data_IF_741633079201
#
_entry.id   IF_741633079201
#
_cell.length_a   1.000
_cell.length_b   1.000
_cell.length_c   1.000
_cell.angle_alpha   90.00
_cell.angle_beta   90.00
_cell.angle_gamma   90.00
#
_symmetry.space_group_name_H-M   'P 1'
#
loop_
_entity.id
_entity.type
_entity.pdbx_description
1 polymer ?
#
# COMPACT_ATOMS: atom_id res chain seq x y z
N UNK A 1 1.38 -15.87 -38.14
CA UNK A 1 2.66 -15.13 -37.46
C UNK A 1 1.74 -14.56 -35.96
N UNK A 2 1.70 -15.25 -35.35
CA UNK A 2 1.01 -14.32 -34.06
C UNK A 2 2.06 -13.32 -33.12
N UNK A 3 1.64 -12.59 -33.82
CA UNK A 3 2.05 -11.21 -32.84
C UNK A 3 2.24 -11.19 -31.59
N UNK A 4 3.47 -10.89 -31.32
CA UNK A 4 3.31 -10.30 -29.58
C UNK A 4 3.89 -9.18 -29.51
N UNK A 5 3.45 -8.70 -28.33
CA UNK A 5 3.89 -7.03 -27.63
C UNK A 5 4.74 -7.06 -26.10
N UNK A 6 5.15 -6.41 -25.69
CA UNK A 6 5.65 -6.18 -24.02
C UNK A 6 4.75 -5.07 -23.53
N UNK A 7 4.67 -5.95 -22.35
CA UNK A 7 3.33 -5.11 -21.45
C UNK A 7 3.62 -5.37 -20.33
N UNK A 8 4.20 -3.62 -19.72
CA UNK A 8 4.76 -3.51 -18.49
C UNK A 8 3.81 -3.24 -17.42
N UNK A 9 3.51 -3.43 -16.20
CA UNK A 9 3.40 -2.82 -15.39
C UNK A 9 3.76 -1.77 -15.00
N UNK A 10 3.14 -0.88 -14.90
CA UNK A 10 3.30 0.61 -14.39
C UNK A 10 3.17 1.04 -12.41
N UNK A 11 1.80 0.35 -12.14
CA UNK A 11 1.60 0.15 -11.09
C UNK A 11 2.60 -0.22 -9.77
N UNK A 12 2.70 0.62 -8.58
CA UNK A 12 2.73 0.17 -7.37
C UNK A 12 2.57 -0.94 -7.13
N UNK A 13 0.94 -1.94 -7.23
CA UNK A 13 0.94 -2.96 -6.89
C UNK A 13 0.94 -4.04 -8.14
N UNK A 14 0.56 -5.60 -7.30
CA UNK A 14 0.60 -6.88 -8.59
C UNK A 14 -1.08 -6.03 -9.70
N UNK A 15 -0.97 -6.34 -10.42
CA UNK A 15 -2.10 -6.34 -11.73
C UNK A 15 -1.99 -7.45 -11.84
N UNK A 16 -3.50 -8.04 -11.47
CA UNK A 16 -4.39 -9.50 -12.61
C UNK A 16 -5.20 -9.31 -13.17
N UNK A 17 -5.13 -9.92 -14.56
CA UNK A 17 -6.34 -10.17 -15.24
C UNK A 17 -6.69 -11.61 -15.14
N UNK A 18 -8.05 -11.81 -16.02
CA UNK A 18 -8.29 -13.13 -16.10
C UNK A 18 -9.17 -13.00 -17.65
N UNK A 19 -9.13 -14.10 -18.82
CA UNK A 19 -10.11 -14.28 -19.61
C UNK A 19 -10.58 -15.53 -19.55
N UNK A 20 -11.65 -15.90 -19.30
CA UNK A 20 -12.12 -16.79 -18.80
C UNK A 20 -12.84 -17.29 -19.71
N UNK A 21 -12.92 -17.30 -20.89
CA UNK A 21 -13.23 -18.02 -22.16
C UNK A 21 -12.18 -18.97 -22.35
N UNK A 22 -10.98 -18.04 -22.50
CA UNK A 22 -9.45 -19.14 -22.43
C UNK A 22 -8.74 -19.70 -21.74
N UNK A 23 -9.49 -19.54 -20.32
CA UNK A 23 -8.55 -19.67 -19.28
C UNK A 23 -7.13 -19.27 -18.69
N UNK A 24 -7.12 -17.89 -19.21
CA UNK A 24 -6.04 -17.47 -19.00
C UNK A 24 -5.94 -16.43 -17.74
N UNK A 25 -4.92 -16.77 -17.17
CA UNK A 25 -4.91 -15.82 -16.28
C UNK A 25 -3.15 -15.66 -15.84
N UNK A 26 -3.12 -13.92 -15.97
CA UNK A 26 -1.90 -13.25 -15.74
C UNK A 26 -1.67 -12.18 -14.60
N UNK A 27 -0.84 -12.16 -13.88
CA UNK A 27 -0.33 -11.59 -13.01
C UNK A 27 1.02 -10.89 -12.87
N UNK A 28 1.05 -9.64 -12.74
CA UNK A 28 2.60 -8.60 -13.11
C UNK A 28 2.28 -8.30 -11.50
N UNK A 29 3.47 -8.95 -11.42
CA UNK A 29 4.31 -8.04 -10.03
C UNK A 29 4.95 -6.61 -10.67
N UNK A 30 5.15 -5.70 -9.55
CA UNK A 30 5.44 -4.17 -10.10
C UNK A 30 6.61 -3.52 -10.95
N UNK A 31 6.67 -3.07 -11.82
CA UNK A 31 7.35 -2.84 -13.08
C UNK A 31 7.61 -4.19 -13.52
N UNK A 32 7.03 -5.31 -13.50
CA UNK A 32 7.43 -6.44 -14.58
C UNK A 32 7.10 -6.18 -15.72
N UNK A 33 7.93 -6.60 -17.12
CA UNK A 33 7.24 -6.91 -17.91
C UNK A 33 7.42 -8.36 -18.53
N UNK A 34 6.06 -8.53 -19.51
CA UNK A 34 5.52 -9.54 -20.34
C UNK A 34 5.38 -9.14 -21.44
N UNK A 35 5.82 -10.67 -22.43
CA UNK A 35 5.35 -10.71 -23.52
C UNK A 35 3.73 -11.27 -24.07
N UNK A 36 3.14 -10.93 -24.85
CA UNK A 36 1.43 -11.15 -24.76
C UNK A 36 1.33 -10.82 -26.03
N UNK A 37 0.32 -11.91 -26.40
CA UNK A 37 0.16 -11.96 -28.00
C UNK A 37 -1.26 -11.08 -28.39
N UNK A 38 -1.31 -10.32 -29.43
CA UNK A 38 -2.16 -9.54 -29.99
C UNK A 38 -3.83 -9.82 -29.37
N UNK A 39 -3.88 -11.39 -30.13
CA UNK A 39 -5.08 -12.29 -29.37
C UNK A 39 -5.42 -11.87 -28.28
N UNK A 40 -4.54 -12.04 -27.35
CA UNK A 40 -4.70 -12.25 -25.63
C UNK A 40 -5.09 -10.89 -25.44
N UNK A 41 -4.54 -9.80 -25.98
CA UNK A 41 -4.77 -8.08 -25.67
C UNK A 41 -6.13 -7.75 -26.55
N UNK A 42 -6.56 -8.51 -27.59
CA UNK A 42 -8.03 -8.35 -28.26
C UNK A 42 -8.70 -9.01 -27.59
N UNK A 43 -8.84 -10.04 -26.73
CA UNK A 43 -9.78 -10.64 -25.83
C UNK A 43 -9.87 -9.94 -24.36
N UNK A 44 -8.47 -9.47 -23.87
CA UNK A 44 -8.70 -8.47 -22.98
C UNK A 44 -9.10 -7.66 -23.48
N UNK A 45 -9.49 -6.36 -24.47
CA UNK A 45 -10.27 -5.46 -24.72
C UNK A 45 -12.16 -5.26 -24.13
N UNK A 46 -12.41 -6.70 -24.95
CA UNK A 46 -13.95 -7.06 -24.61
C UNK A 46 -14.28 -7.26 -23.34
N UNK A 47 -12.84 -7.72 -22.44
CA UNK A 47 -13.33 -7.89 -20.99
C UNK A 47 -14.16 -6.87 -19.89
N UNK A 48 -15.15 -6.82 -19.32
CA UNK A 48 -15.14 -5.87 -18.54
C UNK A 48 -14.11 -5.40 -17.83
N UNK A 49 -13.70 -4.04 -17.64
CA UNK A 49 -12.62 -3.44 -17.25
C UNK A 49 -11.35 -4.21 -17.92
N UNK A 50 -11.48 -4.43 -19.08
CA UNK A 50 -10.10 -4.83 -19.58
C UNK A 50 -9.19 -4.05 -20.44
N UNK A 51 -9.88 -2.80 -20.79
CA UNK A 51 -8.82 -1.88 -21.15
C UNK A 51 -8.94 -1.19 -20.26
N UNK A 52 -9.26 -0.54 -18.99
CA UNK A 52 -9.31 0.17 -18.33
C UNK A 52 -7.78 -0.51 -17.60
N UNK A 53 -7.63 -1.62 -17.39
CA UNK A 53 -6.96 -2.06 -16.66
C UNK A 53 -5.24 -2.18 -17.54
N UNK A 54 -5.25 -2.54 -18.90
CA UNK A 54 -4.30 -1.70 -20.08
C UNK A 54 -4.19 -0.02 -20.21
N UNK A 55 -5.12 0.51 -19.93
CA UNK A 55 -4.72 1.77 -20.19
C UNK A 55 -4.13 2.86 -18.63
N UNK A 56 -4.75 2.22 -17.74
CA UNK A 56 -4.45 2.79 -16.19
C UNK A 56 -3.18 2.42 -15.40
N UNK A 57 -3.42 0.96 -15.71
CA UNK A 57 -2.15 0.11 -14.66
C UNK A 57 -1.37 -0.44 -15.60
N UNK A 58 -1.68 -1.17 -16.67
CA UNK A 58 -0.73 -1.72 -17.66
C UNK A 58 0.18 -0.84 -18.56
N UNK A 59 1.22 -1.03 -19.33
CA UNK A 59 1.91 -0.15 -20.66
C UNK A 59 2.13 -0.83 -21.19
N UNK A 60 1.38 -0.83 -22.65
CA UNK A 60 1.40 -1.44 -23.62
C UNK A 60 2.49 -0.84 -24.65
N UNK A 61 3.22 -1.74 -24.80
CA UNK A 61 5.22 -1.18 -25.44
C UNK A 61 4.72 -1.15 -27.06
N UNK A 62 3.57 -1.01 -27.76
CA UNK A 62 3.84 -1.19 -28.87
C UNK A 62 2.82 -0.69 -29.83
N UNK A 63 3.37 0.37 -30.80
CA UNK A 63 2.31 1.67 -31.23
C UNK A 63 1.61 1.07 -32.29
N UNK A 64 1.69 -0.18 -32.62
CA UNK A 64 0.86 -0.35 -33.58
C UNK A 64 -0.32 -1.40 -32.80
N UNK A 65 0.01 -1.90 -31.87
CA UNK A 65 -1.53 -2.73 -30.24
C UNK A 65 -1.79 -1.33 -30.08
N UNK A 66 -1.58 0.15 -29.83
CA UNK A 66 -1.94 1.36 -29.11
C UNK A 66 -2.87 1.71 -30.22
N UNK A 67 -2.78 1.65 -31.14
CA UNK A 67 -3.14 2.16 -32.59
C UNK A 67 -4.62 1.12 -32.85
N UNK A 68 -4.05 -0.05 -32.87
CA UNK A 68 -5.54 -1.30 -33.02
C UNK A 68 -6.55 -1.14 -31.81
N UNK A 69 -5.56 -1.16 -30.90
CA UNK A 69 -6.68 -1.43 -29.67
C UNK A 69 -7.51 0.14 -29.31
N UNK A 70 -6.95 1.18 -29.36
CA UNK A 70 -7.32 2.54 -29.44
C UNK A 70 -7.19 2.89 -28.35
N UNK A 71 -5.99 2.75 -27.49
CA UNK A 71 -5.54 2.93 -26.34
C UNK A 71 -5.00 4.26 -26.58
N UNK A 72 -5.60 5.25 -25.76
CA UNK A 72 -5.11 6.61 -25.75
C UNK A 72 -4.53 6.53 -24.21
N UNK A 73 -3.60 7.03 -24.32
CA UNK A 73 -2.71 7.14 -23.62
C UNK A 73 -1.80 7.92 -24.02
N UNK A 74 -1.36 9.15 -23.26
CA UNK A 74 -0.52 10.37 -23.36
C UNK A 74 1.15 9.93 -23.13
N UNK A 75 1.39 10.04 -24.23
CA UNK A 75 2.67 9.54 -23.96
C UNK A 75 3.77 10.21 -22.91
N UNK A 76 3.66 11.30 -22.88
CA UNK A 76 3.97 12.63 -21.31
C UNK A 76 3.77 11.18 -20.18
N UNK A 77 3.13 10.78 -20.26
CA UNK A 77 2.74 10.03 -18.84
C UNK A 77 3.01 8.68 -19.13
N UNK A 78 4.28 8.49 -20.22
CA UNK A 78 4.47 7.00 -19.50
C UNK A 78 5.87 7.31 -18.99
N UNK A 79 6.01 7.59 -17.72
CA UNK A 79 6.70 7.41 -16.39
C UNK A 79 7.38 6.43 -16.27
N UNK A 80 8.27 6.44 -15.86
CA UNK A 80 9.34 5.70 -15.21
C UNK A 80 9.40 5.71 -13.92
N UNK A 81 9.78 4.32 -12.90
CA UNK A 81 10.16 4.80 -11.31
C UNK A 81 11.06 5.77 -11.30
N UNK A 82 12.07 5.95 -12.19
CA UNK A 82 12.72 7.28 -12.04
C UNK A 82 12.72 8.47 -12.21
N UNK A 83 11.90 8.62 -13.03
CA UNK A 83 11.42 9.98 -13.44
C UNK A 83 10.31 10.23 -12.18
N UNK A 84 9.42 9.31 -12.03
CA UNK A 84 8.44 9.93 -10.54
C UNK A 84 9.28 9.81 -9.95
N UNK A 85 10.40 9.07 -9.21
CA UNK A 85 11.38 10.15 -8.44
C UNK A 85 12.21 11.40 -8.55
N UNK A 86 12.18 11.60 -9.60
CA UNK A 86 12.88 12.97 -9.88
C UNK A 86 12.00 14.13 -9.84
N UNK A 87 10.68 13.55 -10.31
CA UNK A 87 9.98 14.33 -10.11
C UNK A 87 9.75 14.69 -8.26
N UNK A 88 9.62 13.52 -7.88
CA UNK A 88 9.07 13.93 -6.56
C UNK A 88 10.06 15.01 -5.46
N UNK A 89 11.75 14.60 -5.92
CA UNK A 89 12.55 15.22 -5.32
C UNK A 89 12.94 16.69 -5.95
N UNK A 90 12.78 16.72 -7.41
CA UNK A 90 13.78 17.67 -8.03
C UNK A 90 12.55 18.44 -9.25
N UNK A 91 11.38 17.71 -9.22
CA UNK A 91 10.28 18.34 -9.93
C UNK A 91 9.81 19.66 -9.73
N UNK A 92 9.03 20.57 -10.27
CA UNK A 92 8.47 21.91 -9.99
C UNK A 92 6.62 21.68 -9.58
N UNK A 93 6.24 22.41 -8.48
CA UNK A 93 5.33 22.21 -8.37
C UNK A 93 3.92 21.57 -9.39
N UNK A 94 4.06 22.59 -10.33
CA UNK A 94 3.22 23.16 -11.54
C UNK A 94 3.29 21.41 -12.34
N UNK A 95 4.18 20.64 -12.51
CA UNK A 95 4.42 19.50 -13.10
C UNK A 95 4.17 18.42 -12.44
N UNK A 96 4.35 18.50 -11.03
CA UNK A 96 3.55 17.48 -10.37
C UNK A 96 1.92 17.49 -10.16
N UNK A 97 1.43 18.70 -10.04
CA UNK A 97 -0.17 18.80 -10.08
C UNK A 97 -0.80 18.54 -11.06
N UNK A 98 0.40 18.30 -11.83
CA UNK A 98 -0.10 18.27 -13.69
C UNK A 98 -0.25 16.64 -13.67
N UNK A 99 0.71 15.86 -13.41
CA UNK A 99 0.91 14.40 -13.21
C UNK A 99 -0.40 13.84 -12.82
N UNK A 100 -0.53 14.52 -11.62
CA UNK A 100 -1.52 14.09 -10.28
C UNK A 100 -2.79 14.29 -11.50
N UNK A 101 -3.28 15.52 -12.00
CA UNK A 101 -4.70 15.37 -13.20
C UNK A 101 -4.74 14.56 -13.91
N UNK A 102 -3.39 14.37 -14.78
CA UNK A 102 -3.88 13.71 -16.36
C UNK A 102 -2.66 12.17 -16.10
N UNK A 103 -1.95 11.91 -15.18
CA UNK A 103 -1.16 10.65 -15.31
C UNK A 103 -2.02 9.47 -15.45
N UNK A 104 -2.11 8.43 -15.63
CA UNK A 104 -3.09 7.10 -15.37
C UNK A 104 -2.49 6.46 -13.76
N UNK A 105 -4.14 5.89 -13.43
CA UNK A 105 -4.32 5.38 -12.24
C UNK A 105 -2.67 4.87 -11.85
N UNK A 106 -2.10 4.21 -12.13
CA UNK A 106 -0.43 3.19 -12.13
C UNK A 106 0.50 3.59 -11.73
N UNK A 107 0.66 5.15 -12.31
CA UNK A 107 1.26 6.51 -11.86
C UNK A 107 1.46 6.99 -10.81
N UNK A 108 0.14 7.30 -10.59
CA UNK A 108 -0.59 7.67 -9.16
C UNK A 108 -0.19 6.99 -7.79
N UNK A 109 -0.82 5.72 -8.14
CA UNK A 109 -0.17 4.45 -6.97
C UNK A 109 1.41 4.49 -6.59
N UNK A 110 2.24 4.62 -8.22
CA UNK A 110 3.54 4.91 -8.03
C UNK A 110 4.04 5.78 -7.06
N UNK A 111 3.44 7.26 -7.61
CA UNK A 111 3.59 8.18 -6.84
C UNK A 111 3.70 7.95 -5.06
N UNK A 112 2.29 7.74 -4.92
CA UNK A 112 1.88 7.21 -3.40
C UNK A 112 3.11 6.41 -2.69
N UNK A 113 3.30 5.43 -3.01
CA UNK A 113 4.14 4.47 -2.83
C UNK A 113 5.68 5.30 -2.88
N UNK A 114 6.44 5.81 -3.29
CA UNK A 114 7.63 6.48 -3.51
C UNK A 114 7.99 7.79 -2.73
N UNK A 115 6.34 8.32 -2.61
CA UNK A 115 6.02 9.54 -1.48
C UNK A 115 6.43 9.02 0.20
N UNK A 116 6.39 7.58 0.03
CA UNK A 116 6.78 7.37 1.40
C UNK A 116 8.54 6.85 1.63
N UNK A 117 8.30 6.31 0.67
CA UNK A 117 10.11 5.89 0.51
C UNK A 117 11.15 7.04 0.23
N UNK A 118 11.00 7.74 -0.65
CA UNK A 118 11.22 9.31 -0.83
C UNK A 118 10.86 10.09 -0.11
N UNK A 119 11.79 10.92 0.98
CA UNK A 119 10.69 11.89 2.00
C UNK A 119 10.47 12.91 0.99
N UNK A 120 9.83 12.92 0.83
CA UNK A 120 8.67 13.94 0.15
C UNK A 120 8.53 15.58 1.04
N UNK A 121 9.83 16.43 1.23
CA UNK A 121 9.82 17.50 2.12
C UNK A 121 8.92 18.47 1.83
N UNK A 122 8.84 19.23 0.45
CA UNK A 122 8.15 20.02 -0.16
C UNK A 122 6.37 19.88 0.42
N UNK A 123 6.20 21.11 0.92
CA UNK A 123 4.35 21.19 1.94
C UNK A 123 3.52 21.49 0.85
N UNK A 124 3.67 21.85 -0.48
CA UNK A 124 2.72 22.01 -1.19
C UNK A 124 2.53 20.80 -2.32
N UNK A 125 3.28 19.85 -2.09
CA UNK A 125 3.44 18.77 -3.04
C UNK A 125 2.48 17.97 -2.06
N UNK A 126 2.70 17.92 -0.77
CA UNK A 126 1.97 16.68 -0.28
C UNK A 126 0.62 16.85 0.14
N UNK A 127 0.25 18.51 0.07
CA UNK A 127 -1.10 18.86 0.13
C UNK A 127 -1.72 19.00 -1.09
N UNK A 128 -1.33 18.86 -2.51
CA UNK A 128 -1.71 18.40 -3.61
C UNK A 128 -2.38 17.11 -4.07
N UNK A 129 -0.91 16.05 -3.14
CA UNK A 129 -1.02 15.18 -3.40
C UNK A 129 -2.47 14.15 -2.35
N UNK A 130 -2.47 14.96 -1.14
CA UNK A 130 -3.31 14.64 -0.44
C UNK A 130 -5.26 15.31 -0.70
N UNK A 131 -4.68 16.41 -1.15
CA UNK A 131 -6.25 16.82 -2.02
C UNK A 131 -6.91 16.30 -3.15
N UNK A 132 -5.91 15.58 -4.07
CA UNK A 132 -5.92 14.79 -5.51
C UNK A 132 -6.70 13.30 -5.11
N UNK A 133 -5.67 12.79 -4.02
CA UNK A 133 -6.13 11.29 -4.01
C UNK A 133 -6.52 10.84 -2.83
N UNK A 134 -6.99 11.43 -1.73
CA UNK A 134 -7.06 11.46 -0.39
C UNK A 134 -5.93 11.18 0.42
N UNK A 135 -4.50 10.90 -0.30
CA UNK A 135 -3.55 10.33 0.64
C UNK A 135 -2.95 11.19 1.17
N UNK A 136 -2.84 10.37 2.58
CA UNK A 136 -1.64 11.52 3.40
C UNK A 136 -0.15 10.68 3.38
N UNK A 137 0.45 11.77 3.22
CA UNK A 137 1.69 10.86 3.53
C UNK A 137 2.51 10.98 5.37
N UNK A 138 1.86 11.96 5.58
CA UNK A 138 2.42 12.29 6.86
C UNK A 138 1.82 11.11 7.82
N UNK A 139 0.47 11.09 7.55
CA UNK A 139 -0.33 9.60 8.47
C UNK A 139 0.18 8.28 7.99
N UNK A 140 0.85 7.92 6.98
CA UNK A 140 1.25 6.84 6.48
C UNK A 140 2.43 7.05 7.08
N UNK A 141 3.48 7.70 7.18
CA UNK A 141 5.01 7.34 7.65
C UNK A 141 5.06 7.71 8.93
N UNK A 142 4.01 7.84 9.91
CA UNK A 142 3.26 7.68 11.42
C UNK A 142 3.56 6.01 11.29
N UNK A 143 2.24 5.89 10.60
CA UNK A 143 1.81 4.45 10.55
C UNK A 143 2.95 3.18 10.63
N UNK A 144 3.47 3.44 9.73
CA UNK A 144 5.08 2.36 9.52
C UNK A 144 6.07 2.68 10.44
N UNK A 145 5.89 4.03 10.72
CA UNK A 145 7.02 4.00 12.36
C UNK A 145 6.38 2.98 13.86
N UNK A 146 5.29 3.09 13.80
CA UNK A 146 4.65 2.39 14.81
C UNK A 146 4.49 0.99 14.12
N UNK A 147 4.32 1.17 13.60
CA UNK A 147 4.66 -0.54 12.99
C UNK A 147 5.76 -1.26 14.02
N UNK A 148 6.99 -0.30 12.56
CA UNK A 148 8.27 -0.63 13.33
C UNK A 148 8.92 -0.53 14.60
N UNK A 149 8.23 -0.17 15.71
CA UNK A 149 8.07 0.15 17.14
C UNK A 149 7.53 -1.03 17.74
N UNK A 150 6.89 -1.52 17.02
CA UNK A 150 5.85 -2.91 17.54
C UNK A 150 6.65 -3.64 17.52
N UNK A 151 7.49 -3.67 16.49
CA UNK A 151 8.39 -4.96 15.80
C UNK A 151 9.74 -5.32 16.16
N UNK A 152 9.95 -4.21 17.09
CA UNK A 152 11.10 -4.33 18.14
C UNK A 152 10.96 -5.03 19.14
N UNK A 153 11.60 -6.09 19.07
CA UNK A 153 11.24 -7.29 20.09
C UNK A 153 11.84 -6.61 21.59
N UNK A 154 10.70 -6.45 22.33
CA UNK A 154 10.88 -5.97 23.65
C UNK A 154 12.07 -6.28 25.11
N UNK A 155 13.15 -6.85 24.23
CA UNK A 155 14.28 -7.24 25.02
C UNK A 155 15.08 -6.27 25.39
N UNK A 156 15.08 -5.34 26.52
CA UNK A 156 15.77 -4.74 27.42
C UNK A 156 14.87 -4.07 28.62
N UNK A 157 14.40 -5.39 29.23
CA UNK A 157 14.46 -4.84 30.76
C UNK A 157 15.71 -4.79 31.76
N UNK A 158 16.40 -3.68 31.27
CA UNK A 158 17.55 -3.20 32.16
C UNK A 158 16.51 -3.65 33.83
N UNK A 159 16.57 -4.47 34.17
CA UNK A 159 16.59 -4.70 35.39
C UNK A 159 17.52 -3.65 36.44
N UNK A 160 17.42 -2.49 36.31
CA UNK A 160 18.28 -1.46 37.47
C UNK A 160 16.80 -0.83 37.93
N UNK A 161 16.13 -1.23 38.87
CA UNK A 161 15.16 -0.81 39.65
C UNK A 161 15.75 -1.31 40.82
N UNK A 162 16.53 0.31 41.40
CA UNK A 162 17.50 0.42 42.93
C UNK A 162 16.27 -0.10 44.30
N UNK A 163 16.81 -1.70 44.53
CA UNK A 163 15.98 -2.06 45.67
C UNK A 163 15.63 -0.56 46.57
N UNK A 164 14.59 0.05 46.69
CA UNK A 164 14.35 0.17 47.98
C UNK A 164 14.71 -0.26 49.34
N UNK A 165 15.75 -0.41 50.07
CA UNK A 165 15.26 -1.09 51.32
C UNK A 165 14.32 -0.24 52.31
N UNK A 166 13.17 -0.40 52.48
CA UNK A 166 12.20 -0.52 53.08
C UNK A 166 12.84 -1.10 54.83
N UNK A 167 12.72 0.29 55.82
CA UNK A 167 13.38 -0.35 57.44
C UNK A 167 12.58 -0.66 57.70
N UNK A 168 12.35 -2.26 58.55
CA UNK A 168 11.36 -3.02 58.89
C UNK A 168 11.03 -1.81 60.48
N UNK A 169 10.10 -1.23 60.17
CA UNK A 169 9.23 -0.82 61.35
C UNK A 169 8.25 -1.87 62.19
N UNK A 170 8.89 -2.04 63.39
CA UNK A 170 7.97 -3.32 64.50
C UNK A 170 6.78 -2.67 64.37
N UNK A 171 5.93 -3.62 64.17
CA UNK A 171 4.32 -3.47 64.27
C UNK A 171 3.78 -3.69 65.57
N UNK A 172 3.15 -2.90 66.36
CA UNK A 172 2.37 -3.70 67.96
C UNK A 172 1.63 -4.55 67.57
N UNK A 173 1.28 -5.31 68.22
CA UNK A 173 0.57 -6.40 67.95
C UNK A 173 -0.96 -5.67 68.44
N UNK A 174 -2.05 -5.58 67.78
CA UNK A 174 -3.66 -5.24 68.07
C UNK A 174 -4.71 -5.14 67.29
N UNK A 175 -4.98 -5.09 65.89
CA UNK A 175 -5.99 -5.19 65.33
C UNK A 175 -6.79 -6.33 64.45
N UNK A 176 -7.93 -6.81 65.09
CA UNK A 176 -8.64 -7.45 63.94
C UNK A 176 -8.93 -7.13 62.65
N UNK A 177 -8.76 -7.43 61.75
CA UNK A 177 -9.00 -7.14 60.10
C UNK A 177 -10.22 -8.25 59.72
N UNK A 178 -11.46 -7.47 60.19
CA UNK A 178 -12.96 -8.39 59.48
C UNK A 178 -12.61 -8.41 57.61
N UNK A 179 -12.00 -9.39 56.64
CA UNK A 179 -12.32 -9.57 55.74
C UNK A 179 -13.54 -9.76 54.86
N UNK A 180 -14.03 -8.74 53.78
CA UNK A 180 -15.53 -9.19 53.53
C UNK A 180 -15.35 -10.97 52.65
N UNK A 181 -16.47 -11.58 53.08
CA UNK A 181 -16.37 -12.72 52.07
C UNK A 181 -17.03 -12.55 50.61
N UNK A 182 -16.65 -12.69 49.53
CA UNK A 182 -17.29 -12.63 48.44
C UNK A 182 -17.73 -14.00 48.05
N UNK A 183 -18.93 -14.17 48.36
CA UNK A 183 -19.36 -16.17 47.37
C UNK A 183 -19.29 -15.84 46.05
N UNK A 184 -18.64 -16.47 45.43
CA UNK A 184 -18.60 -16.86 44.38
C UNK A 184 -19.82 -17.67 43.44
N UNK A 185 -20.79 -17.20 43.22
CA UNK A 185 -22.11 -18.08 42.64
C UNK A 185 -21.77 -19.08 41.63
N UNK A 186 -21.41 -20.13 41.67
CA UNK A 186 -21.65 -21.44 40.16
C UNK A 186 -22.67 -21.28 39.57
N UNK A 187 -22.70 -20.52 38.27
CA UNK A 187 -23.78 -20.91 37.59
C UNK A 187 -23.88 -22.83 36.99
N UNK A 188 -24.34 -23.61 37.03
CA UNK A 188 -24.42 -24.43 36.63
C UNK A 188 -24.91 -24.67 34.89
N UNK A 189 -24.83 -25.38 33.85
CA UNK A 189 -25.45 -25.46 32.94
C UNK A 189 -26.40 -26.28 32.86
N UNK A 190 -27.79 -25.54 32.21
CA UNK A 190 -29.05 -26.32 32.03
C UNK A 190 -28.88 -27.20 30.77
N UNK A 191 -29.01 -28.71 30.91
CA UNK A 191 -29.00 -29.53 29.78
C UNK A 191 -30.57 -29.34 29.00
N UNK A 192 -31.03 -29.38 28.11
CA UNK A 192 -31.83 -29.37 27.31
C UNK A 192 -32.25 -30.74 27.14
N UNK A 193 -33.49 -31.13 26.95
CA UNK A 193 -34.38 -32.09 26.49
C UNK A 193 -34.96 -31.68 25.12
#
# INVERSE_FOLDING_TARGET
MDKYCNVKNRSASVVVYRIPEDGIRRSFAPGETKKISFEELEKLTYQSGGLNILTRFLQVQSDEAIKTFNMKVEPEYYMSEADVAKMITSGSLDAFIDTLNFAPTGVIDLIKKLSISIPLTDIEKREALKKKTGFDVEAALRNIRAEQEDEKPKNSIDDETPVRRIPKETVPEGRRTTTPKYNVVKETPKSAE
#
